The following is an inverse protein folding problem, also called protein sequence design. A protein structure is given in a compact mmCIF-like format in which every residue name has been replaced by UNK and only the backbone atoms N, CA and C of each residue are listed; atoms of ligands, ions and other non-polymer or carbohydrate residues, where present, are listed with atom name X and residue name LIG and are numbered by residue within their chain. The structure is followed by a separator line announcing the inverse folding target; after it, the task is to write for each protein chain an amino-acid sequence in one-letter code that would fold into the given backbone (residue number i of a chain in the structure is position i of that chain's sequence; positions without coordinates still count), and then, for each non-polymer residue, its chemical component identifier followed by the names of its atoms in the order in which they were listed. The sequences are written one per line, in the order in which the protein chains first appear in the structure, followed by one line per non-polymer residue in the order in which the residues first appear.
data_IF_431066721678
#
_entry.id   IF_431066721678
#
_cell.length_a   1.000
_cell.length_b   1.000
_cell.length_c   1.000
_cell.angle_alpha   90.00
_cell.angle_beta   90.00
_cell.angle_gamma   90.00
#
_symmetry.space_group_name_H-M   'P 1'
#
loop_
_entity.id
_entity.type
_entity.pdbx_description
1 polymer ?
#
# COMPACT_ATOMS: atom_id res chain seq x y z
N UNK A 1 -24.70 4.79 3.94
CA UNK A 1 -24.41 4.19 5.03
C UNK A 1 -23.23 3.47 4.09
N UNK A 2 -21.80 3.46 4.11
CA UNK A 2 -20.71 2.79 3.27
C UNK A 2 -19.68 1.95 3.62
N UNK A 3 -20.34 1.23 3.03
CA UNK A 3 -19.51 -0.15 3.46
C UNK A 3 -18.25 -0.26 3.11
N UNK A 4 -17.46 -0.31 3.98
CA UNK A 4 -15.73 -0.63 3.83
C UNK A 4 -15.69 -1.84 3.10
N UNK A 5 -14.90 -1.28 2.13
CA UNK A 5 -14.26 -2.51 1.02
C UNK A 5 -13.34 -3.63 1.74
N UNK A 6 -13.72 -4.86 1.63
CA UNK A 6 -12.99 -5.98 2.16
C UNK A 6 -11.79 -5.74 1.36
N UNK A 7 -10.38 -6.27 1.70
CA UNK A 7 -9.54 -6.31 0.90
C UNK A 7 -9.18 -7.61 0.81
N UNK A 8 -9.19 -7.77 -1.00
CA UNK A 8 -8.66 -9.03 -1.79
C UNK A 8 -7.47 -8.10 -2.62
N UNK A 9 -6.41 -9.00 -2.45
CA UNK A 9 -4.44 -9.13 -2.63
C UNK A 9 -5.07 -9.79 -4.06
N UNK A 10 -4.10 -9.31 -5.39
CA UNK A 10 -3.73 -9.98 -6.01
C UNK A 10 -2.05 -9.83 -6.22
N UNK A 11 -1.40 -11.29 -6.47
CA UNK A 11 -0.27 -11.62 -5.53
C UNK A 11 0.76 -12.37 -5.87
N UNK A 12 1.13 -11.46 -6.74
CA UNK A 12 2.30 -12.16 -7.76
C UNK A 12 3.84 -11.11 -7.44
N UNK A 13 4.24 -10.09 -7.46
CA UNK A 13 4.34 -8.87 -7.13
C UNK A 13 5.26 -8.60 -5.23
N UNK A 14 3.60 -8.59 -4.71
CA UNK A 14 4.17 -8.23 -3.25
C UNK A 14 4.54 -9.49 -2.79
N UNK A 15 4.47 -10.83 -3.34
CA UNK A 15 4.94 -11.97 -2.93
C UNK A 15 6.60 -12.31 -2.91
N UNK A 16 7.09 -11.78 -3.74
CA UNK A 16 8.42 -11.76 -4.24
C UNK A 16 9.25 -10.91 -2.78
N UNK A 17 9.00 -9.62 -2.88
CA UNK A 17 9.85 -8.95 -2.18
C UNK A 17 9.29 -9.60 -0.06
N UNK A 18 8.14 -9.54 -0.34
CA UNK A 18 7.49 -10.72 0.98
C UNK A 18 8.41 -12.10 1.30
N UNK A 19 9.18 -12.36 0.12
CA UNK A 19 9.60 -13.81 0.42
C UNK A 19 11.23 -13.45 1.22
N UNK A 20 12.02 -12.55 0.62
CA UNK A 20 13.70 -11.86 0.89
C UNK A 20 13.11 -11.58 2.34
N UNK A 21 12.13 -10.94 3.23
CA UNK A 21 12.42 -10.51 4.37
C UNK A 21 11.46 -11.40 5.42
N UNK A 22 10.97 -12.63 5.13
CA UNK A 22 10.58 -13.95 5.84
C UNK A 22 11.74 -13.93 6.76
N UNK A 23 11.40 -14.27 7.90
CA UNK A 23 11.95 -14.54 9.40
C UNK A 23 11.64 -15.26 10.07
N UNK A 24 12.02 -16.10 11.21
CA UNK A 24 11.40 -16.43 12.50
C UNK A 24 11.40 -15.25 13.29
N UNK A 25 10.17 -15.95 14.26
CA UNK A 25 10.28 -15.17 15.30
C UNK A 25 9.79 -15.40 16.37
N UNK A 26 9.69 -14.86 17.85
CA UNK A 26 9.27 -15.09 19.37
C UNK A 26 8.07 -15.25 19.04
N UNK A 27 7.44 -15.54 20.57
CA UNK A 27 5.84 -15.25 20.87
C UNK A 27 5.37 -13.88 20.66
N UNK A 28 4.44 -13.56 19.75
CA UNK A 28 4.13 -12.32 19.93
C UNK A 28 3.69 -11.74 21.34
N UNK A 29 4.02 -10.30 21.46
CA UNK A 29 3.84 -9.87 22.49
C UNK A 29 2.91 -8.35 22.13
N UNK A 30 2.40 -8.44 21.40
CA UNK A 30 1.35 -7.17 20.63
C UNK A 30 0.76 -7.44 19.50
N UNK A 31 -0.15 -6.83 19.32
CA UNK A 31 -1.38 -6.76 18.73
C UNK A 31 -1.61 -5.26 18.45
N UNK A 32 -1.13 -5.01 17.26
CA UNK A 32 -1.11 -3.55 16.62
C UNK A 32 -2.03 -3.47 15.27
N UNK A 33 -3.42 -2.46 15.61
CA UNK A 33 -4.30 -2.35 14.61
C UNK A 33 -4.54 -1.16 14.37
N UNK A 34 -4.46 -1.43 12.75
CA UNK A 34 -4.53 0.10 12.14
C UNK A 34 -6.22 -0.18 11.45
N UNK A 35 -6.41 0.76 11.03
CA UNK A 35 -7.84 0.48 10.37
C UNK A 35 -8.49 -0.53 10.52
N UNK A 36 -8.88 -1.53 9.50
CA UNK A 36 -9.60 -2.35 10.09
C UNK A 36 -8.57 -3.60 9.88
N UNK A 37 -7.44 -4.13 9.86
CA UNK A 37 -6.66 -4.70 10.18
C UNK A 37 -5.66 -4.73 11.17
N UNK A 38 -5.87 -5.91 11.44
CA UNK A 38 -4.90 -6.67 13.11
C UNK A 38 -2.98 -7.39 12.46
N UNK A 39 -2.38 -6.56 12.92
CA UNK A 39 -0.76 -7.39 12.91
C UNK A 39 -0.70 -7.78 14.37
N UNK A 40 0.04 -9.03 14.26
CA UNK A 40 0.60 -9.52 15.70
C UNK A 40 2.41 -9.38 15.61
N UNK A 41 2.89 -8.62 16.59
CA UNK A 41 4.22 -8.46 16.86
C UNK A 41 5.04 -8.82 17.40
N UNK A 42 6.10 -9.33 17.42
CA UNK A 42 7.25 -10.25 17.92
C UNK A 42 8.53 -9.49 17.86
N UNK A 43 9.12 -10.35 18.17
CA UNK A 43 11.15 -9.93 18.02
C UNK A 43 11.46 -10.97 16.87
N UNK A 44 12.34 -10.49 16.46
CA UNK A 44 12.69 -11.32 15.35
C UNK A 44 13.78 -12.45 16.22
N UNK A 45 13.98 -13.74 15.69
CA UNK A 45 14.68 -14.53 16.24
C UNK A 45 15.65 -14.97 15.37
N UNK A 46 17.11 -14.76 16.60
CA UNK A 46 18.14 -14.07 15.61
C UNK A 46 19.37 -15.49 16.59
N UNK A 47 19.89 -15.96 15.84
CA UNK A 47 21.28 -16.98 16.68
C UNK A 47 22.03 -17.04 17.57
N UNK A 48 22.23 -15.37 17.17
CA UNK A 48 23.31 -14.45 18.20
C UNK A 48 22.71 -13.33 18.98
N UNK A 49 22.22 -13.21 20.09
CA UNK A 49 21.54 -11.72 20.55
C UNK A 49 22.60 -10.56 20.49
N UNK A 50 23.88 -11.44 21.15
CA UNK A 50 24.85 -9.67 21.56
C UNK A 50 25.61 -9.74 20.83
N UNK A 51 25.26 -9.83 19.14
CA UNK A 51 26.19 -9.20 17.86
C UNK A 51 24.75 -7.88 17.19
N UNK A 52 23.74 -8.33 17.58
CA UNK A 52 22.68 -7.53 16.85
C UNK A 52 21.42 -7.15 17.77
N UNK A 53 20.84 -5.76 17.82
CA UNK A 53 19.89 -4.97 18.22
C UNK A 53 18.76 -5.80 18.05
N UNK A 54 17.90 -6.05 18.93
CA UNK A 54 16.47 -7.06 18.42
C UNK A 54 15.43 -6.25 18.00
N UNK A 55 15.48 -6.86 16.36
CA UNK A 55 14.95 -6.12 15.16
C UNK A 55 13.56 -6.84 16.04
N UNK A 56 11.91 -6.44 15.46
CA UNK A 56 10.83 -6.78 14.94
C UNK A 56 10.54 -7.46 14.15
N UNK A 57 9.56 -8.59 14.03
CA UNK A 57 8.84 -8.66 13.03
C UNK A 57 7.45 -8.79 13.36
N UNK A 58 6.39 -8.84 12.17
CA UNK A 58 5.05 -8.79 12.20
C UNK A 58 4.58 -10.03 11.62
N UNK A 59 3.66 -10.20 11.55
CA UNK A 59 2.89 -11.29 11.15
C UNK A 59 1.09 -10.73 10.78
N UNK A 60 -0.07 -11.15 10.01
CA UNK A 60 -1.21 -10.74 9.87
C UNK A 60 -1.70 -11.64 10.65
N UNK A 61 -2.43 -11.13 11.86
CA UNK A 61 -3.27 -11.97 12.26
C UNK A 61 -3.73 -13.23 11.52
N UNK A 62 -3.91 -14.31 12.33
CA UNK A 62 -4.27 -15.73 11.89
C UNK A 62 -3.41 -16.15 10.70
N UNK A 63 -2.83 -15.73 9.99
CA UNK A 63 -1.81 -15.90 9.18
C UNK A 63 -0.57 -16.48 9.31
N UNK A 64 -0.43 -17.64 8.93
CA UNK A 64 1.07 -18.03 9.29
C UNK A 64 2.36 -17.19 8.19
N UNK A 65 3.85 -17.09 9.03
CA UNK A 65 4.32 -16.09 8.52
C UNK A 65 4.73 -14.46 9.14
N UNK A 66 6.18 -14.64 9.56
CA UNK A 66 6.68 -13.75 10.16
C UNK A 66 7.44 -12.55 9.19
N UNK A 67 6.92 -11.40 9.09
CA UNK A 67 8.24 -10.17 7.99
C UNK A 67 8.84 -10.01 9.13
N UNK A 68 10.23 -9.93 8.91
CA UNK A 68 11.08 -8.47 9.47
C UNK A 68 10.60 -7.40 8.96
N UNK A 69 10.80 -6.40 10.63
CA UNK A 69 10.62 -5.08 10.99
C UNK A 69 11.92 -5.01 10.97
N UNK A 70 13.09 -3.66 9.86
CA UNK A 70 14.05 -2.91 10.70
C UNK A 70 13.90 -1.96 11.60
N UNK A 71 13.11 -2.50 13.10
CA UNK A 71 12.76 -1.53 13.64
C UNK A 71 12.87 -2.09 14.78
N UNK A 72 12.83 -1.43 16.14
CA UNK A 72 12.64 -1.75 17.53
C UNK A 72 11.63 -1.02 18.28
N UNK A 73 11.25 -1.53 19.49
CA UNK A 73 9.88 -0.78 19.75
C UNK A 73 10.20 0.87 20.43
N UNK A 74 11.53 1.25 20.68
CA UNK A 74 12.08 2.42 20.62
C UNK A 74 11.83 3.57 19.63
N UNK A 75 12.05 2.90 18.08
CA UNK A 75 11.31 4.31 17.22
C UNK A 75 10.19 4.34 17.22
N UNK A 76 8.89 3.49 18.16
CA UNK A 76 7.81 3.80 18.23
C UNK A 76 6.68 3.58 16.80
N UNK A 77 5.39 3.43 17.57
CA UNK A 77 4.59 2.54 17.13
C UNK A 77 3.53 3.22 15.86
N UNK A 78 3.85 4.38 15.88
CA UNK A 78 3.21 5.32 14.57
C UNK A 78 4.38 4.40 13.62
N UNK A 79 5.90 4.63 13.62
CA UNK A 79 6.72 4.69 12.32
C UNK A 79 6.62 2.98 12.10
N UNK A 80 6.53 1.79 13.23
CA UNK A 80 6.26 0.10 13.23
C UNK A 80 5.07 0.37 12.35
N UNK A 81 3.72 1.11 12.40
CA UNK A 81 2.88 1.11 11.64
C UNK A 81 2.74 1.76 10.55
N UNK A 82 3.33 2.42 10.21
CA UNK A 82 3.96 3.26 9.18
C UNK A 82 4.88 1.79 8.31
N UNK A 83 5.83 1.46 8.77
CA UNK A 83 6.87 0.53 8.23
C UNK A 83 5.77 -0.69 7.48
N UNK A 84 4.92 -1.07 8.27
CA UNK A 84 4.02 -2.20 8.15
C UNK A 84 2.99 -2.01 6.99
N UNK A 85 2.71 -0.65 6.95
CA UNK A 85 1.57 -0.45 6.04
C UNK A 85 2.36 -0.26 3.99
N UNK A 86 3.77 0.29 4.54
CA UNK A 86 4.91 0.62 3.47
C UNK A 86 5.02 -0.77 2.45
N UNK A 87 4.48 -1.99 3.00
CA UNK A 87 4.67 -3.58 3.10
C UNK A 87 3.40 -3.93 2.25
N UNK A 88 2.24 -3.01 2.52
CA UNK A 88 1.30 -3.28 1.19
C UNK A 88 1.73 -2.91 0.20
N UNK A 89 1.37 -4.25 -0.84
CA UNK A 89 1.86 -4.22 -2.05
C UNK A 89 0.48 -3.11 -3.04
N UNK A 90 -0.26 -2.45 -2.12
CA UNK A 90 -1.30 -1.92 -2.82
C UNK A 90 -1.21 -0.44 -2.37
N UNK A 91 -0.22 -0.35 -1.25
CA UNK A 91 -0.27 1.11 -0.58
C UNK A 91 0.05 2.42 -1.74
N UNK A 92 0.55 2.62 -2.98
CA UNK A 92 0.61 3.25 -3.85
C UNK A 92 -0.77 3.78 -4.35
N UNK A 93 -1.34 2.63 -4.79
CA UNK A 93 -2.96 2.51 -5.25
C UNK A 93 -3.87 3.73 -4.19
N UNK A 94 -3.26 3.40 -2.65
CA UNK A 94 -4.38 3.90 -1.52
C UNK A 94 -3.86 5.36 -1.28
N UNK A 95 -2.75 5.64 -1.60
CA UNK A 95 -2.03 6.76 -1.53
C UNK A 95 -2.35 7.57 -2.67
N UNK A 96 -2.47 7.38 -3.96
CA UNK A 96 -2.90 7.91 -4.96
C UNK A 96 -4.92 8.51 -4.63
N UNK A 97 -5.53 7.39 -4.44
CA UNK A 97 -6.74 7.06 -4.10
C UNK A 97 -7.04 8.49 -2.66
N UNK A 98 -6.65 8.47 -1.98
CA UNK A 98 -6.23 9.96 -0.96
C UNK A 98 -6.47 11.11 -1.81
N UNK A 99 -4.86 11.21 -2.57
CA UNK A 99 -4.42 12.74 -3.02
C UNK A 99 -4.56 13.05 -4.70
N UNK A 100 -5.18 12.02 -5.43
CA UNK A 100 -5.60 12.48 -6.69
C UNK A 100 -7.06 13.17 -7.00
N UNK A 101 -7.18 14.03 -7.08
CA UNK A 101 -8.19 14.87 -7.30
C UNK A 101 -8.26 15.09 -8.59
N UNK A 102 -9.49 15.07 -8.55
CA UNK A 102 -10.38 14.77 -10.03
C UNK A 102 -10.58 16.17 -10.29
N UNK A 103 -10.18 17.12 -11.16
CA UNK A 103 -10.05 18.47 -11.72
C UNK A 103 -11.42 18.44 -12.62
N UNK A 104 -11.45 17.92 -13.53
CA UNK A 104 -12.32 17.60 -15.01
C UNK A 104 -12.77 16.34 -15.10
N UNK A 105 -13.94 16.27 -15.77
CA UNK A 105 -14.57 14.86 -16.54
C UNK A 105 -14.96 14.06 -15.24
N UNK A 106 -15.94 13.26 -16.07
CA UNK A 106 -16.50 12.02 -15.89
C UNK A 106 -16.03 10.58 -16.27
N UNK A 107 -16.21 10.21 -15.47
CA UNK A 107 -16.05 8.14 -16.02
C UNK A 107 -16.83 7.66 -16.77
N UNK A 108 -17.39 8.28 -17.89
CA UNK A 108 -18.24 8.16 -18.95
C UNK A 108 -17.21 7.36 -20.15
N UNK A 109 -17.53 6.39 -20.63
CA UNK A 109 -17.28 5.83 -22.22
C UNK A 109 -16.07 6.17 -22.75
N UNK A 110 -14.94 6.28 -22.90
CA UNK A 110 -14.59 7.23 -23.95
C UNK A 110 -14.43 8.58 -23.55
N UNK A 111 -14.34 8.95 -22.28
CA UNK A 111 -14.17 10.86 -21.67
C UNK A 111 -13.20 10.58 -21.16
N UNK A 112 -12.28 11.69 -21.00
CA UNK A 112 -11.39 12.48 -20.36
C UNK A 112 -11.52 12.73 -19.02
N UNK A 113 -11.40 12.30 -18.01
CA UNK A 113 -10.74 12.73 -16.52
C UNK A 113 -9.44 12.77 -16.55
N UNK A 114 -9.56 14.19 -15.74
CA UNK A 114 -8.01 14.82 -15.81
C UNK A 114 -8.06 14.78 -13.80
N UNK A 115 -6.84 14.61 -13.49
CA UNK A 115 -6.28 14.82 -11.96
C UNK A 115 -4.75 15.40 -12.01
N UNK A 116 -5.04 16.23 -10.49
CA UNK A 116 -4.20 16.74 -9.74
C UNK A 116 -3.96 15.41 -8.95
N UNK A 117 -2.33 15.30 -8.74
CA UNK A 117 -1.84 14.41 -7.53
C UNK A 117 -0.61 15.29 -7.33
N UNK A 118 -1.11 16.08 -6.35
CA UNK A 118 0.28 16.91 -5.65
C UNK A 118 1.23 18.01 -6.65
N UNK A 119 0.23 18.63 -7.63
CA UNK A 119 1.00 19.39 -8.31
C UNK A 119 1.27 18.05 -9.87
N UNK A 120 1.21 17.07 -9.41
CA UNK A 120 1.06 16.03 -11.07
C UNK A 120 0.16 15.60 -11.80
N UNK A 121 0.02 16.83 -12.97
CA UNK A 121 -1.17 16.65 -14.07
C UNK A 121 -1.31 15.04 -14.62
N UNK A 122 -2.31 14.47 -14.52
CA UNK A 122 -2.20 13.30 -15.62
C UNK A 122 -4.14 13.18 -15.60
N UNK A 123 -4.45 12.65 -17.02
CA UNK A 123 -5.65 11.89 -17.57
C UNK A 123 -5.65 10.50 -18.03
N UNK A 124 -6.85 9.75 -17.45
CA UNK A 124 -7.62 8.82 -17.92
C UNK A 124 -8.88 8.64 -18.65
N UNK A 125 -8.81 7.81 -19.98
CA UNK A 125 -9.87 7.41 -20.01
C UNK A 125 -10.33 5.94 -19.92
N UNK A 126 -11.41 5.05 -19.65
CA UNK A 126 -11.97 4.31 -19.67
C UNK A 126 -12.27 4.14 -20.95
N UNK A 127 -11.62 3.44 -22.05
CA UNK A 127 -12.16 2.70 -23.44
C UNK A 127 -13.10 1.13 -23.73
N UNK A 128 -13.15 0.46 -22.74
CA UNK A 128 -13.94 -0.63 -22.93
C UNK A 128 -13.79 -1.22 -21.40
N UNK A 129 -14.16 -2.86 -21.05
CA UNK A 129 -14.50 -3.51 -19.93
C UNK A 129 -13.03 -3.67 -19.11
N UNK A 130 -12.26 -3.47 -19.73
CA UNK A 130 -11.13 -4.01 -19.81
C UNK A 130 -9.66 -2.88 -19.80
N UNK A 131 -10.29 -2.25 -20.77
CA UNK A 131 -9.48 -0.99 -21.61
C UNK A 131 -9.30 -0.02 -20.82
N UNK A 132 -8.02 0.55 -20.16
CA UNK A 132 -8.06 1.63 -19.59
C UNK A 132 -6.83 2.80 -20.31
N UNK A 133 -6.98 4.00 -20.70
CA UNK A 133 -5.71 4.65 -20.88
C UNK A 133 -5.78 5.52 -20.32
N UNK A 134 -4.29 6.19 -20.47
CA UNK A 134 -3.77 6.96 -19.43
C UNK A 134 -2.70 7.68 -20.02
N UNK A 135 -2.37 9.12 -19.52
CA UNK A 135 -1.96 9.95 -19.94
C UNK A 135 -0.95 10.52 -18.97
N UNK A 136 0.53 10.88 -18.69
CA UNK A 136 1.10 11.50 -17.79
C UNK A 136 1.44 12.76 -18.65
N UNK A 137 1.25 14.12 -18.08
CA UNK A 137 2.56 15.64 -18.31
C UNK A 137 2.78 15.61 -20.33
N UNK A 138 1.38 15.20 -20.74
CA UNK A 138 1.26 15.62 -22.54
C UNK A 138 2.09 14.66 -22.68
N UNK A 139 2.42 13.17 -21.99
CA UNK A 139 2.69 12.58 -23.10
C UNK A 139 1.88 11.52 -23.70
N UNK A 140 2.27 10.55 -24.81
CA UNK A 140 1.28 9.67 -25.60
C UNK A 140 0.23 8.91 -24.71
N UNK A 141 -1.33 8.62 -25.29
CA UNK A 141 -1.80 8.00 -24.56
C UNK A 141 -1.16 6.53 -24.44
N UNK A 142 -1.40 5.82 -23.37
CA UNK A 142 -0.92 4.62 -22.98
C UNK A 142 -2.00 3.93 -22.46
N UNK A 143 -2.53 2.41 -23.63
CA UNK A 143 -3.40 1.53 -23.10
C UNK A 143 -3.55 0.32 -22.08
N UNK A 144 -4.01 0.37 -21.18
CA UNK A 144 -3.57 -0.86 -20.01
C UNK A 144 -4.73 -1.57 -20.27
N UNK A 145 -4.58 -2.98 -20.74
CA UNK A 145 -5.63 -4.08 -19.96
C UNK A 145 -5.63 -4.47 -18.74
N UNK A 146 -6.92 -4.51 -18.04
CA UNK A 146 -6.78 -4.94 -16.55
C UNK A 146 -8.02 -6.11 -16.92
N UNK A 147 -7.19 -7.30 -16.37
CA UNK A 147 -8.16 -8.65 -16.51
C UNK A 147 -9.08 -8.84 -15.63
N UNK A 148 -9.23 -8.27 -14.61
CA UNK A 148 -10.28 -8.30 -13.58
C UNK A 148 -10.07 -6.50 -12.94
N UNK A 149 -10.85 -5.43 -13.71
CA UNK A 149 -10.60 -4.10 -13.43
C UNK A 149 -11.49 -4.09 -11.99
N UNK A 150 -11.24 -3.27 -11.20
CA UNK A 150 -12.03 -2.67 -10.27
C UNK A 150 -13.36 -2.29 -10.80
N UNK A 151 -14.31 -2.06 -9.47
CA UNK A 151 -15.62 -2.34 -10.30
C UNK A 151 -15.68 -0.50 -9.88
N UNK A 152 -15.07 0.05 -8.92
CA UNK A 152 -14.79 1.66 -9.13
C UNK A 152 -14.24 2.18 -10.00
N UNK A 153 -14.94 3.26 -10.80
CA UNK A 153 -13.84 3.96 -11.89
C UNK A 153 -12.49 4.54 -11.33
N UNK A 154 -12.74 5.25 -10.07
CA UNK A 154 -11.32 6.12 -9.64
C UNK A 154 -10.54 5.00 -9.17
N UNK A 155 -10.66 3.61 -8.41
CA UNK A 155 -9.95 2.81 -8.21
C UNK A 155 -9.01 1.59 -9.81
N UNK A 156 -10.02 1.85 -10.54
CA UNK A 156 -9.49 1.65 -12.35
C UNK A 156 -8.82 1.95 -12.68
N UNK A 157 -8.92 3.39 -12.68
CA UNK A 157 -7.92 4.75 -13.46
C UNK A 157 -6.74 4.33 -12.68
N UNK A 158 -6.88 4.81 -11.16
CA UNK A 158 -5.63 4.63 -10.34
C UNK A 158 -4.51 3.38 -10.78
N UNK A 159 -5.28 2.56 -10.76
CA UNK A 159 -4.55 1.17 -11.03
C UNK A 159 -4.01 0.93 -12.38
N UNK A 160 -4.61 1.36 -13.82
CA UNK A 160 -3.80 1.15 -14.60
C UNK A 160 -3.12 2.65 -14.70
N UNK A 161 -2.72 3.96 -13.61
CA UNK A 161 -1.98 4.56 -13.58
C UNK A 161 -0.49 3.95 -13.03
N UNK A 162 -0.63 3.49 -11.96
CA UNK A 162 0.63 2.49 -11.44
C UNK A 162 0.86 1.37 -12.24
N UNK A 163 0.17 0.73 -13.05
CA UNK A 163 0.80 0.04 -13.86
C UNK A 163 1.63 0.38 -15.81
N UNK A 164 1.21 1.56 -15.57
CA UNK A 164 1.38 2.38 -16.62
C UNK A 164 2.73 3.10 -16.70
N UNK A 165 2.48 3.80 -15.31
CA UNK A 165 3.90 3.94 -14.66
C UNK A 165 4.66 3.93 -13.70
N UNK A 166 5.06 2.76 -13.18
CA UNK A 166 6.00 2.40 -12.38
C UNK A 166 6.59 2.96 -11.56
N UNK A 167 7.38 3.94 -12.39
CA UNK A 167 8.07 4.93 -11.49
C UNK A 167 7.45 6.05 -10.61
N UNK A 168 5.92 6.20 -10.62
CA UNK A 168 5.19 7.31 -9.31
C UNK A 168 5.86 6.70 -8.45
N UNK A 169 6.03 5.51 -7.87
CA UNK A 169 6.19 4.96 -6.65
C UNK A 169 7.29 5.60 -6.12
N UNK A 170 8.23 5.77 -6.67
CA UNK A 170 9.69 6.74 -6.69
C UNK A 170 9.22 7.88 -6.24
N UNK A 171 8.85 8.21 -7.44
CA UNK A 171 8.30 9.72 -7.48
C UNK A 171 7.98 10.68 -6.28
N UNK A 172 6.89 9.85 -5.55
CA UNK A 172 5.51 9.86 -4.77
C UNK A 172 6.77 9.37 -3.37
N UNK A 173 8.04 9.10 -3.25
CA UNK A 173 8.04 7.74 -2.31
C UNK A 173 8.07 8.70 -1.24
N UNK A 174 8.91 9.68 -0.72
CA UNK A 174 8.82 10.98 0.48
C UNK A 174 7.22 10.97 0.54
N UNK A 175 6.43 11.41 -0.34
CA UNK A 175 5.26 11.93 0.25
C UNK A 175 4.09 10.94 0.82
N UNK A 176 4.48 9.43 -0.15
CA UNK A 176 3.91 7.61 0.52
C UNK A 176 4.40 8.17 2.12
N UNK A 177 5.74 8.66 2.22
CA UNK A 177 6.21 7.93 3.79
C UNK A 177 5.48 8.97 4.77
N UNK A 178 5.31 9.94 4.51
CA UNK A 178 4.55 11.20 5.15
C UNK A 178 3.29 10.35 4.98
N UNK A 179 2.70 10.62 4.47
CA UNK A 179 1.31 10.16 4.31
C UNK A 179 1.24 8.64 5.39
N UNK A 180 1.73 7.81 5.02
CA UNK A 180 1.79 6.45 5.84
C UNK A 180 2.29 6.73 7.33
N UNK A 181 2.86 7.62 7.56
CA UNK A 181 3.01 8.25 9.10
C UNK A 181 1.85 8.62 9.83
N UNK A 182 0.95 9.33 8.81
CA UNK A 182 -0.10 10.24 9.36
C UNK A 182 -1.32 9.19 9.72
N UNK A 183 -1.39 8.27 8.46
CA UNK A 183 -2.25 6.94 9.22
C UNK A 183 -1.62 6.21 9.95
N UNK A 184 -0.16 6.01 10.57
CA UNK A 184 -0.30 5.10 11.77
C UNK A 184 -0.47 5.91 12.77
N UNK A 185 -0.68 6.81 13.02
CA UNK A 185 -1.62 8.29 13.93
C UNK A 185 -2.02 7.72 14.86
N UNK A 186 -2.81 6.88 13.80
CA UNK A 186 -4.18 6.05 14.75
C UNK A 186 -4.03 4.82 14.92
N UNK A 187 -2.72 4.25 15.55
CA UNK A 187 -2.53 3.23 15.88
C UNK A 187 -3.12 2.72 16.94
N UNK A 188 -3.55 1.75 17.12
CA UNK A 188 -4.02 1.10 18.31
C UNK A 188 -3.23 -0.35 19.01
N UNK A 189 -2.36 -0.25 19.79
CA UNK A 189 -1.80 -1.15 19.85
C UNK A 189 -2.07 -1.96 21.59
N UNK A 190 -2.19 -3.23 21.28
CA UNK A 190 -2.30 -4.06 22.56
C UNK A 190 -1.58 -5.04 23.13
N UNK A 191 -1.47 -4.98 24.72
CA UNK A 191 -0.61 -5.92 25.22
C UNK A 191 -1.46 -8.07 24.56
N UNK A 192 -0.17 -8.82 24.68
CA UNK A 192 -0.08 -10.33 23.99
C UNK A 192 0.11 -10.69 25.40
N UNK A 193 -0.69 -11.70 26.27
CA UNK A 193 0.11 -13.03 26.85
C UNK A 193 0.24 -14.05 26.63
#
# INVERSE_FOLDING_TARGET
MIRMTDAHVTDAQATLLQERERCQAEAPFACLKLGGASFEIAYEKVDDPDETPPTLAFSISGRSGWIRLNRSVADGWTRIGADILMRDGRVLDRFLNTHAVRISGDYNLNEEVRFDTLGTYWSARIVSDTGTEIRVDGEPWMLIEQSNPPASPKDRVIRALAASHPEIREYFAQHIDHWACRIATGVTVLPMM
#
